data_IF_061598386195
#
_entry.id   IF_061598386195
#
_cell.length_a   1.000
_cell.length_b   1.000
_cell.length_c   1.000
_cell.angle_alpha   90.00
_cell.angle_beta   90.00
_cell.angle_gamma   90.00
#
_symmetry.space_group_name_H-M   'P 1'
#
loop_
_entity.id
_entity.type
_entity.pdbx_description
1 polymer ?
#
# COMPACT_ATOMS: atom_id res chain seq x y z
N UNK A 1 10.01 -12.22 -4.93
CA UNK A 1 9.13 -13.29 -5.99
C UNK A 1 9.19 -14.53 -5.40
N UNK A 2 8.56 -15.43 -5.10
CA UNK A 2 8.12 -16.29 -4.45
C UNK A 2 7.36 -17.24 -5.67
N UNK A 3 7.63 -18.61 -5.42
CA UNK A 3 6.97 -19.90 -6.38
C UNK A 3 6.57 -20.99 -5.68
N UNK A 4 5.32 -21.14 -5.25
CA UNK A 4 4.56 -22.29 -4.36
C UNK A 4 4.32 -23.13 -5.46
N UNK A 5 4.55 -24.75 -5.02
CA UNK A 5 3.98 -25.88 -5.74
C UNK A 5 2.34 -25.93 -5.38
N UNK A 6 1.59 -27.09 -6.12
CA UNK A 6 0.28 -27.25 -6.01
C UNK A 6 -0.25 -27.77 -4.90
N UNK A 7 0.91 -27.80 -3.83
CA UNK A 7 0.61 -28.40 -2.59
C UNK A 7 0.85 -27.62 -1.95
N UNK A 8 1.27 -26.48 -1.84
CA UNK A 8 1.61 -24.77 -0.95
C UNK A 8 2.92 -25.28 -0.22
N UNK A 9 3.90 -26.03 -0.65
CA UNK A 9 5.15 -25.76 -0.55
C UNK A 9 5.91 -24.67 -1.15
N UNK A 10 6.27 -23.54 -0.35
CA UNK A 10 7.36 -22.40 -1.21
C UNK A 10 8.88 -22.99 -1.97
N UNK A 11 8.62 -23.26 -2.73
CA UNK A 11 9.66 -23.82 -3.85
C UNK A 11 11.02 -23.31 -3.98
N UNK A 12 10.55 -21.55 -4.09
CA UNK A 12 11.39 -20.79 -4.39
C UNK A 12 11.41 -19.66 -3.90
N UNK A 13 12.15 -19.12 -3.49
CA UNK A 13 11.92 -17.46 -2.86
C UNK A 13 13.48 -16.83 -3.20
N UNK A 14 13.37 -15.17 -4.02
CA UNK A 14 14.49 -14.85 -4.23
C UNK A 14 15.18 -14.15 -2.70
N UNK A 15 14.61 -13.83 -1.74
CA UNK A 15 15.13 -13.48 -0.76
C UNK A 15 15.60 -14.70 0.15
N UNK A 16 15.05 -15.98 0.44
CA UNK A 16 15.41 -17.16 0.88
C UNK A 16 15.31 -16.90 2.70
N UNK A 17 14.19 -15.96 3.07
CA UNK A 17 14.17 -15.94 4.45
C UNK A 17 13.67 -17.28 5.02
N UNK A 18 13.32 -17.21 6.28
CA UNK A 18 12.77 -18.88 7.04
C UNK A 18 11.63 -18.89 6.71
N UNK A 19 10.64 -18.57 5.72
CA UNK A 19 9.67 -19.21 4.99
C UNK A 19 9.83 -20.14 3.62
N UNK A 20 11.41 -20.13 3.43
CA UNK A 20 11.44 -20.96 2.39
C UNK A 20 11.70 -22.45 3.11
N UNK A 21 10.96 -23.61 1.88
CA UNK A 21 11.06 -24.94 1.98
C UNK A 21 9.49 -24.51 2.95
N UNK A 22 8.78 -24.13 3.15
CA UNK A 22 7.66 -23.90 4.61
C UNK A 22 6.09 -24.23 3.92
N UNK A 23 5.51 -25.37 4.22
CA UNK A 23 4.14 -25.12 3.87
C UNK A 23 3.30 -24.55 4.27
N UNK A 24 2.48 -23.83 3.33
CA UNK A 24 1.92 -22.87 3.66
C UNK A 24 0.40 -23.97 2.89
N UNK A 25 -0.30 -24.88 2.64
CA UNK A 25 -1.13 -25.58 2.95
C UNK A 25 -2.10 -25.12 4.07
N UNK A 26 -3.69 -25.41 3.96
CA UNK A 26 -4.48 -25.48 5.04
C UNK A 26 -4.18 -26.48 6.32
N UNK A 27 -4.04 -26.36 7.25
CA UNK A 27 -4.10 -27.48 8.28
C UNK A 27 -2.28 -28.07 7.74
N UNK A 28 -1.92 -27.61 7.64
CA UNK A 28 -0.20 -27.58 7.67
C UNK A 28 0.61 -27.88 9.06
N UNK A 29 -0.27 -27.16 10.25
CA UNK A 29 0.35 -26.96 11.40
C UNK A 29 1.36 -25.90 11.26
N UNK A 30 1.75 -25.29 10.37
CA UNK A 30 2.97 -24.27 10.66
C UNK A 30 2.26 -22.79 10.34
N UNK A 31 2.52 -21.89 11.93
CA UNK A 31 1.73 -20.91 12.11
C UNK A 31 1.86 -19.60 11.04
N UNK A 32 2.65 -19.49 10.07
CA UNK A 32 2.52 -18.63 8.89
C UNK A 32 1.30 -19.25 7.92
N UNK A 33 1.29 -20.30 8.21
CA UNK A 33 -0.11 -21.38 6.71
C UNK A 33 -1.14 -20.22 7.11
N UNK A 34 -1.81 -19.70 8.58
CA UNK A 34 -2.42 -18.90 9.19
C UNK A 34 -2.92 -17.36 8.40
N UNK A 35 -1.37 -16.50 8.36
CA UNK A 35 -1.06 -15.57 7.66
C UNK A 35 -1.50 -15.22 6.40
N UNK A 36 -1.15 -14.00 6.10
CA UNK A 36 -2.25 -13.46 4.99
C UNK A 36 -1.62 -14.11 3.81
N UNK A 37 -0.40 -14.04 3.41
CA UNK A 37 0.54 -15.45 2.63
C UNK A 37 0.04 -16.42 1.86
N UNK A 38 -0.14 -17.25 3.26
CA UNK A 38 -1.09 -18.67 3.40
C UNK A 38 -2.57 -18.40 2.74
N UNK A 39 -3.40 -17.17 3.29
CA UNK A 39 -4.26 -16.97 2.85
C UNK A 39 -4.25 -16.99 1.15
N UNK A 40 -3.61 -15.78 0.91
CA UNK A 40 -3.59 -15.30 -0.22
C UNK A 40 -2.75 -16.77 -1.22
N UNK A 41 -2.19 -17.28 -1.48
CA UNK A 41 -1.65 -18.58 -1.56
C UNK A 41 -3.17 -19.83 -2.19
N UNK A 42 -3.70 -19.89 -1.03
CA UNK A 42 -5.29 -20.52 -0.87
C UNK A 42 -5.95 -20.20 -2.27
N UNK A 43 -6.28 -18.58 -1.72
CA UNK A 43 -7.29 -18.14 -2.77
C UNK A 43 -6.65 -18.12 -4.28
N UNK A 44 -5.32 -17.66 -4.40
CA UNK A 44 -4.67 -17.92 -5.93
C UNK A 44 -4.76 -19.35 -6.41
N UNK A 45 -4.53 -20.61 -5.56
CA UNK A 45 -4.39 -21.84 -5.97
C UNK A 45 -6.07 -22.08 -6.55
N UNK A 46 -6.70 -21.72 -5.93
CA UNK A 46 -8.13 -21.68 -6.71
C UNK A 46 -9.07 -21.22 -7.27
N UNK A 47 -7.93 -20.03 -8.30
CA UNK A 47 -8.42 -19.12 -9.26
C UNK A 47 -8.22 -19.67 -10.67
N UNK A 48 -8.53 -19.36 -11.82
CA UNK A 48 -8.85 -19.37 -12.65
C UNK A 48 -7.02 -18.79 -13.74
N UNK A 49 -6.96 -19.39 -14.59
CA UNK A 49 -5.65 -18.49 -15.12
C UNK A 49 -5.67 -17.41 -15.73
N UNK A 50 -4.62 -16.61 -15.23
CA UNK A 50 -4.50 -15.23 -16.14
C UNK A 50 -5.48 -13.99 -14.52
N UNK A 51 -6.60 -14.78 -13.72
CA UNK A 51 -6.35 -13.77 -12.55
C UNK A 51 -5.49 -13.35 -11.45
N UNK A 52 -5.62 -12.22 -10.91
CA UNK A 52 -4.40 -11.89 -9.46
C UNK A 52 -5.55 -12.09 -8.58
N UNK A 53 -4.95 -12.48 -7.57
CA UNK A 53 -5.11 -12.40 -5.82
C UNK A 53 -4.31 -10.95 -5.44
N UNK A 54 -4.67 -10.23 -4.59
CA UNK A 54 -4.19 -9.53 -3.79
C UNK A 54 -4.58 -9.45 -2.53
N UNK A 55 -3.17 -8.82 -1.55
CA UNK A 55 -2.88 -9.08 0.00
C UNK A 55 -2.52 -7.88 0.41
N UNK A 56 -3.57 -7.01 1.32
CA UNK A 56 -2.68 -5.66 1.70
C UNK A 56 -0.98 -5.92 2.54
N UNK A 57 -0.82 -4.39 2.54
CA UNK A 57 0.07 -4.64 4.36
C UNK A 57 -0.50 -5.49 5.26
N UNK A 58 0.52 -6.15 5.60
CA UNK A 58 0.86 -6.56 6.70
C UNK A 58 2.24 -6.80 7.37
N UNK A 59 2.26 -7.07 8.79
CA UNK A 59 3.59 -6.83 9.23
C UNK A 59 4.20 -8.50 9.04
N UNK A 60 5.61 -8.69 8.39
CA UNK A 60 5.19 -10.01 7.68
C UNK A 60 6.58 -10.66 8.56
N UNK A 61 6.68 -11.61 9.76
CA UNK A 61 7.82 -11.83 10.44
C UNK A 61 8.90 -12.79 9.53
N UNK A 62 8.68 -12.79 8.49
CA UNK A 62 10.04 -13.48 7.32
C UNK A 62 10.64 -12.69 7.30
N UNK A 63 10.12 -11.73 6.84
CA UNK A 63 10.69 -10.58 6.40
C UNK A 63 11.05 -9.89 7.50
N UNK A 64 11.47 -9.47 8.83
CA UNK A 64 11.98 -9.03 9.91
C UNK A 64 10.83 -7.88 10.61
N UNK A 65 9.67 -8.62 10.55
CA UNK A 65 8.20 -7.84 10.77
C UNK A 65 8.08 -6.43 10.41
N UNK A 66 8.64 -6.66 8.88
CA UNK A 66 8.43 -5.24 7.83
C UNK A 66 7.57 -5.24 7.08
N UNK A 67 6.40 -4.47 6.84
CA UNK A 67 5.36 -4.06 6.15
C UNK A 67 5.57 -4.68 4.82
N UNK A 68 4.80 -5.59 4.74
CA UNK A 68 4.58 -6.18 3.07
C UNK A 68 3.21 -6.59 2.95
N UNK A 69 3.44 -6.13 1.10
CA UNK A 69 1.81 -6.37 0.43
C UNK A 69 2.12 -8.02 -0.40
N UNK A 70 0.98 -8.54 -1.05
CA UNK A 70 1.77 -9.36 -1.96
C UNK A 70 0.64 -9.77 -3.32
N UNK A 71 1.05 -10.05 -4.21
CA UNK A 71 0.13 -10.53 -5.21
C UNK A 71 0.29 -11.72 -5.86
N UNK A 72 -0.62 -12.09 -5.96
CA UNK A 72 -0.55 -13.78 -6.50
C UNK A 72 -1.43 -14.15 -7.66
N UNK A 73 -0.63 -15.34 -8.67
CA UNK A 73 -1.57 -15.61 -9.44
C UNK A 73 -1.15 -16.89 -9.81
N UNK A 74 -2.33 -17.68 -10.09
CA UNK A 74 -1.75 -19.27 -10.32
C UNK A 74 -1.33 -19.56 -11.85
N UNK A 75 -0.49 -20.68 -11.78
CA UNK A 75 0.40 -21.21 -12.91
C UNK A 75 -0.22 -22.13 -13.61
N UNK A 76 -0.96 -22.39 -14.50
CA UNK A 76 -1.25 -23.67 -15.19
C UNK A 76 -0.41 -24.46 -16.45
N UNK A 77 -0.55 -25.59 -16.22
CA UNK A 77 0.59 -26.20 -17.27
C UNK A 77 -0.63 -27.42 -17.84
N UNK A 78 -0.98 -27.11 -19.15
CA UNK A 78 -1.88 -28.46 -19.97
C UNK A 78 -3.25 -28.43 -18.69
N UNK A 79 -4.11 -27.33 -18.44
CA UNK A 79 -5.11 -27.37 -17.31
C UNK A 79 -5.00 -27.84 -16.09
N UNK A 80 -3.74 -28.05 -15.45
CA UNK A 80 -3.41 -27.76 -14.75
C UNK A 80 -2.51 -27.30 -13.86
N UNK A 81 -3.03 -27.16 -12.56
CA UNK A 81 -2.10 -26.22 -11.66
C UNK A 81 -1.11 -26.60 -11.36
N UNK A 82 0.00 -25.69 -11.35
CA UNK A 82 1.42 -25.82 -11.81
C UNK A 82 2.05 -25.81 -9.99
N UNK A 83 1.62 -24.21 -10.24
CA UNK A 83 1.69 -23.56 -8.82
C UNK A 83 1.36 -22.02 -9.08
N UNK A 84 1.85 -21.54 -7.95
CA UNK A 84 1.14 -20.29 -7.83
C UNK A 84 2.48 -18.57 -7.76
N UNK A 85 2.68 -18.24 -8.55
CA UNK A 85 3.31 -17.52 -8.56
C UNK A 85 3.15 -16.01 -7.42
N UNK A 86 4.07 -15.55 -6.41
CA UNK A 86 3.54 -14.75 -5.50
C UNK A 86 4.88 -13.69 -5.82
N UNK A 87 4.14 -11.94 -5.92
CA UNK A 87 5.19 -10.82 -5.48
C UNK A 87 5.01 -10.42 -4.29
N UNK A 88 6.22 -10.75 -3.74
CA UNK A 88 6.02 -9.78 -2.59
C UNK A 88 6.72 -8.09 -2.75
N UNK A 89 5.85 -7.41 -2.07
CA UNK A 89 5.94 -5.72 -2.64
C UNK A 89 6.58 -4.81 -1.15
N UNK A 90 7.45 -4.52 -1.22
CA UNK A 90 7.50 -3.95 0.34
C UNK A 90 7.06 -2.68 0.33
N UNK A 91 6.72 -1.86 1.48
CA UNK A 91 6.26 -0.48 1.53
C UNK A 91 7.38 0.43 1.02
N UNK A 92 8.25 -0.18 1.11
CA UNK A 92 9.88 0.96 0.90
C UNK A 92 9.75 1.04 -0.62
N UNK A 93 9.41 0.14 -1.46
CA UNK A 93 9.28 0.01 -3.05
C UNK A 93 8.34 1.15 -3.31
N UNK A 94 7.04 1.02 -2.68
CA UNK A 94 5.87 1.61 -3.06
C UNK A 94 5.84 3.55 -2.82
N UNK A 95 6.73 3.43 -1.31
CA UNK A 95 7.16 4.94 -0.66
C UNK A 95 8.01 5.60 -1.58
N UNK A 96 8.96 4.62 -2.20
CA UNK A 96 10.24 5.29 -3.75
C UNK A 96 9.28 5.78 -4.78
N UNK A 97 8.60 5.05 -5.16
CA UNK A 97 7.63 5.46 -6.22
C UNK A 97 6.90 6.41 -5.99
N UNK A 98 6.01 6.38 -4.63
CA UNK A 98 5.09 7.77 -4.09
C UNK A 98 5.49 8.93 -4.02
N UNK A 99 7.16 9.12 -3.25
CA UNK A 99 8.23 9.94 -2.93
C UNK A 99 8.57 10.90 -4.32
N UNK A 100 8.43 10.02 -5.81
CA UNK A 100 9.06 10.55 -6.74
C UNK A 100 8.25 11.07 -7.40
N UNK A 101 6.62 11.76 -7.09
CA UNK A 101 5.77 12.86 -7.37
C UNK A 101 6.64 13.96 -7.13
N UNK A 102 6.36 14.72 -8.79
CA UNK A 102 6.99 15.89 -8.79
C UNK A 102 5.54 16.97 -8.14
N UNK A 103 5.85 18.05 -8.17
CA UNK A 103 4.86 19.38 -8.29
C UNK A 103 3.80 19.82 -7.00
N UNK A 104 4.40 19.08 -6.19
CA UNK A 104 3.88 19.31 -4.34
C UNK A 104 4.23 20.08 -3.64
N UNK A 105 5.57 21.11 -4.26
CA UNK A 105 6.17 22.44 -3.77
C UNK A 105 7.09 21.58 -2.76
N UNK A 106 7.42 22.61 -1.58
CA UNK A 106 8.46 22.29 -0.89
C UNK A 106 7.86 21.69 0.28
N UNK A 107 6.55 21.40 1.23
CA UNK A 107 5.85 20.89 1.94
C UNK A 107 5.45 19.84 1.47
N UNK A 108 4.68 19.69 0.27
CA UNK A 108 4.02 18.80 -0.13
C UNK A 108 4.36 17.30 -0.10
N UNK A 109 3.37 16.31 -0.70
CA UNK A 109 3.72 14.89 -0.25
C UNK A 109 2.40 13.93 -0.95
N UNK A 110 3.05 13.12 -1.69
CA UNK A 110 1.73 11.99 -2.02
C UNK A 110 1.72 10.68 -0.97
N UNK A 111 0.83 10.70 -0.33
CA UNK A 111 0.19 9.10 0.42
C UNK A 111 -0.38 8.40 0.18
N UNK A 112 -0.55 7.29 0.57
CA UNK A 112 -1.71 5.95 0.15
C UNK A 112 -1.82 5.82 1.88
N UNK A 113 -3.16 5.65 2.33
CA UNK A 113 -3.95 5.62 2.94
C UNK A 113 -5.03 4.17 2.81
N UNK A 114 -5.05 3.46 3.39
CA UNK A 114 -5.98 2.10 3.10
C UNK A 114 -7.46 2.33 3.85
N UNK A 115 -8.05 1.34 3.83
CA UNK A 115 -9.38 1.26 3.93
C UNK A 115 -9.97 1.30 5.44
N UNK A 116 -8.46 0.63 6.33
CA UNK A 116 -8.60 0.86 7.90
C UNK A 116 -8.41 2.69 8.35
N UNK A 117 -7.95 2.98 7.49
CA UNK A 117 -7.60 4.52 7.81
C UNK A 117 -5.60 4.50 8.02
N UNK A 118 -4.69 3.95 7.82
CA UNK A 118 -3.72 3.94 8.22
C UNK A 118 -2.66 3.62 6.70
N UNK A 119 -1.51 4.41 6.84
CA UNK A 119 -0.78 4.54 5.75
C UNK A 119 -0.16 3.39 5.22
N UNK A 120 0.16 3.47 4.32
CA UNK A 120 0.71 2.21 3.32
C UNK A 120 1.79 2.88 2.79
N UNK A 121 2.31 4.42 2.85
CA UNK A 121 3.66 4.42 2.23
C UNK A 121 4.37 5.40 3.43
N UNK A 122 5.61 5.19 3.65
CA UNK A 122 6.26 6.17 4.44
C UNK A 122 6.64 7.68 3.82
N UNK A 123 6.32 8.60 4.72
CA UNK A 123 6.35 10.05 4.93
C UNK A 123 8.56 10.13 4.73
N UNK A 124 8.17 11.36 3.91
CA UNK A 124 9.99 11.43 3.73
C UNK A 124 9.66 12.41 4.46
N UNK A 125 8.95 13.24 5.51
CA UNK A 125 9.32 14.15 6.28
C UNK A 125 9.05 13.45 7.36
N UNK A 126 9.42 12.10 7.95
CA UNK A 126 8.84 12.00 9.24
C UNK A 126 10.17 11.12 9.52
N UNK A 127 10.84 10.78 10.40
CA UNK A 127 11.91 9.96 10.84
C UNK A 127 11.08 8.56 10.92
N UNK A 128 10.27 8.93 11.77
CA UNK A 128 9.34 7.57 12.44
C UNK A 128 8.81 6.63 11.86
N UNK A 129 8.54 5.20 11.61
CA UNK A 129 7.76 4.41 10.53
C UNK A 129 6.24 5.10 10.96
N UNK A 130 5.79 4.75 9.30
CA UNK A 130 4.46 5.12 9.26
C UNK A 130 3.58 4.60 8.85
N UNK A 131 3.58 3.43 8.10
CA UNK A 131 3.35 2.50 7.07
C UNK A 131 2.33 1.28 8.21
N UNK A 132 1.25 1.37 8.53
CA UNK A 132 -0.08 0.82 9.27
C UNK A 132 0.41 0.96 10.77
N UNK A 133 1.21 2.41 10.74
CA UNK A 133 1.58 2.87 12.29
C UNK A 133 0.03 3.97 12.20
N UNK A 134 0.48 5.18 11.41
CA UNK A 134 0.49 6.51 11.51
C UNK A 134 -0.80 6.36 10.85
N UNK A 135 -2.04 7.16 11.48
CA UNK A 135 -3.78 7.19 10.97
C UNK A 135 -3.81 8.46 10.30
N UNK A 136 -4.13 8.27 9.13
CA UNK A 136 -5.01 9.79 8.70
C UNK A 136 -6.31 9.89 8.08
N UNK A 137 -6.97 10.60 8.97
CA UNK A 137 -8.38 11.00 9.21
C UNK A 137 -9.16 12.04 8.46
N UNK A 138 -10.61 11.78 8.07
CA UNK A 138 -10.90 13.14 7.54
C UNK A 138 -11.84 12.96 6.29
N UNK A 139 -12.66 13.59 5.92
CA UNK A 139 -13.63 13.28 5.10
C UNK A 139 -13.39 13.24 3.95
N UNK A 140 -12.05 13.88 3.05
CA UNK A 140 -11.24 13.48 1.75
C UNK A 140 -11.10 12.24 1.79
N UNK A 141 -10.10 11.90 2.94
CA UNK A 141 -9.83 10.55 3.02
C UNK A 141 -10.69 8.97 2.60
N UNK A 142 -12.11 9.81 3.54
CA UNK A 142 -13.21 8.86 3.46
C UNK A 142 -13.84 8.99 2.42
N UNK A 143 -14.02 9.80 1.86
CA UNK A 143 -14.73 10.09 0.28
C UNK A 143 -13.97 8.84 -0.81
N UNK A 144 -12.83 9.48 -0.72
CA UNK A 144 -12.34 8.63 -1.48
C UNK A 144 -11.94 6.94 -1.53
N UNK A 145 -11.81 6.64 0.14
CA UNK A 145 -12.35 5.15 0.49
C UNK A 145 -13.26 4.70 -0.04
N UNK A 146 -14.80 5.88 -0.33
CA UNK A 146 -15.71 5.37 -0.66
C UNK A 146 -15.98 5.40 -2.16
N UNK A 147 -14.91 5.52 -2.99
CA UNK A 147 -15.00 5.76 -4.32
C UNK A 147 -15.08 7.04 -4.87
N UNK A 148 -14.88 7.66 -4.09
CA UNK A 148 -15.44 9.28 -4.70
C UNK A 148 -13.84 10.01 -4.79
N UNK A 149 -13.60 10.75 -5.83
CA UNK A 149 -12.67 11.90 -5.21
C UNK A 149 -12.74 13.13 -4.40
N UNK A 150 -12.14 13.62 -4.14
CA UNK A 150 -12.41 14.58 -2.92
C UNK A 150 -11.27 15.46 -2.89
N UNK A 151 -11.43 16.68 -2.73
CA UNK A 151 -10.54 17.88 -2.02
C UNK A 151 -11.22 18.72 -1.27
N UNK A 152 -10.19 18.91 -0.30
CA UNK A 152 -10.53 19.84 0.90
C UNK A 152 -9.25 20.52 1.85
N UNK A 153 -9.49 20.61 2.86
CA UNK A 153 -8.41 20.74 3.95
C UNK A 153 -8.59 19.33 5.26
N UNK A 154 -7.04 19.05 5.07
CA UNK A 154 -7.14 17.82 6.02
C UNK A 154 -5.72 18.02 7.40
N UNK A 155 -6.00 17.37 8.30
CA UNK A 155 -4.83 18.09 9.58
C UNK A 155 -4.18 16.32 9.21
N UNK A 156 -2.86 17.07 8.75
CA UNK A 156 -1.59 15.96 8.60
C UNK A 156 -0.22 16.61 9.10
N UNK A 157 0.40 15.95 9.77
CA UNK A 157 1.79 16.45 10.39
C UNK A 157 1.19 17.23 11.28
N UNK A 158 0.36 17.51 11.83
CA UNK A 158 0.22 18.79 12.64
C UNK A 158 0.08 20.24 12.25
N UNK A 159 -0.44 20.30 10.88
CA UNK A 159 -0.89 20.95 10.37
C UNK A 159 -1.93 21.11 9.33
N UNK A 160 -2.40 22.19 8.75
CA UNK A 160 -3.81 22.08 7.94
C UNK A 160 -3.12 21.71 6.37
N UNK A 161 -3.29 21.01 5.86
CA UNK A 161 -3.02 20.99 4.26
C UNK A 161 -4.13 21.00 3.23
N UNK A 162 -3.51 21.54 2.53
CA UNK A 162 -4.74 21.49 1.29
C UNK A 162 -4.08 20.04 0.58
N UNK A 163 -5.70 19.38 0.69
CA UNK A 163 -5.52 18.03 0.25
C UNK A 163 -6.38 17.71 -1.19
N UNK A 164 -5.58 16.68 -1.76
CA UNK A 164 -6.69 16.04 -3.33
C UNK A 164 -6.19 15.00 -3.17
N UNK A 165 -7.79 13.84 -2.90
CA UNK A 165 -7.36 12.68 -2.64
C UNK A 165 -8.43 11.53 -3.89
N UNK A 166 -7.70 10.41 -4.09
CA UNK A 166 -8.16 9.46 -5.57
C UNK A 166 -8.72 8.43 -4.58
N UNK A 167 -9.47 7.64 -5.17
CA UNK A 167 -10.01 6.19 -5.18
C UNK A 167 -8.58 5.71 -5.77
N UNK A 168 -8.15 4.27 -5.02
CA UNK A 168 -7.30 3.48 -5.80
C UNK A 168 -8.52 1.93 -5.40
N UNK A 169 -8.26 0.96 -6.30
CA UNK A 169 -8.79 -0.42 -5.90
C UNK A 169 -8.07 -1.39 -6.35
N UNK A 170 -7.79 -2.58 -5.83
CA UNK A 170 -7.16 -3.52 -6.34
C UNK A 170 -7.43 -5.13 -5.58
N UNK A 171 -8.19 -5.37 -6.51
CA UNK A 171 -8.83 -6.87 -6.13
C UNK A 171 -9.71 -6.60 -4.91
N UNK A 172 -11.01 -5.92 -4.81
CA UNK A 172 -11.86 -6.04 -3.30
C UNK A 172 -10.86 -4.77 -2.53
N UNK A 173 -9.70 -4.84 -2.33
CA UNK A 173 -8.91 -3.79 -1.55
C UNK A 173 -8.76 -2.71 -1.84
N UNK A 174 -9.40 -1.70 -1.07
CA UNK A 174 -9.39 -0.11 -1.07
C UNK A 174 -8.71 0.74 -0.39
N UNK A 175 -8.22 1.79 -1.24
CA UNK A 175 -6.87 2.75 -1.03
C UNK A 175 -7.01 3.81 -1.64
N UNK A 176 -7.24 5.07 -0.69
CA UNK A 176 -7.37 6.41 -1.23
C UNK A 176 -5.59 7.02 -1.72
N UNK A 177 -5.33 7.56 -2.94
CA UNK A 177 -4.05 8.05 -3.15
C UNK A 177 -4.20 9.32 -2.73
N UNK A 178 -3.52 10.10 -1.56
CA UNK A 178 -4.08 11.38 -1.10
C UNK A 178 -2.49 12.06 -1.79
N UNK A 179 -2.63 13.30 -2.08
CA UNK A 179 -1.85 14.53 -1.96
C UNK A 179 -1.89 16.00 -1.21
N UNK A 180 -1.26 15.98 -0.69
CA UNK A 180 -1.42 16.93 0.39
C UNK A 180 0.11 17.97 0.02
N UNK A 181 -0.66 19.61 0.20
CA UNK A 181 0.59 20.39 0.73
C UNK A 181 0.15 21.41 1.31
N UNK A 182 1.17 22.14 2.50
CA UNK A 182 0.88 23.14 3.61
C UNK A 182 -0.17 24.26 2.73
N UNK A 183 -1.10 24.68 3.72
CA UNK A 183 -2.15 26.04 3.58
C UNK A 183 -1.16 27.00 3.13
N UNK A 184 -0.13 27.72 4.21
CA UNK A 184 0.46 28.64 3.94
C UNK A 184 1.10 28.52 2.56
N UNK A 185 2.14 27.50 1.83
CA UNK A 185 2.42 27.35 0.54
C UNK A 185 2.13 27.77 -0.78
N UNK A 186 0.48 26.88 -0.24
CA UNK A 186 -0.42 27.34 -1.13
C UNK A 186 -0.61 28.50 -1.68
N UNK A 187 -1.05 29.02 -0.58
CA UNK A 187 -2.12 30.71 -0.56
C UNK A 187 -0.58 31.37 -0.46
N UNK A 188 0.50 31.36 -0.51
CA UNK A 188 1.84 32.22 -0.42
C UNK A 188 1.72 33.14 -1.43
N UNK A 189 1.60 32.94 -3.03
CA UNK A 189 1.35 33.81 -3.74
C UNK A 189 0.04 34.78 -3.74
N UNK A 190 -0.89 34.19 -3.29
CA UNK A 190 -2.38 35.24 -3.39
C UNK A 190 -2.02 36.46 -1.87
N UNK A 191 -1.23 35.72 -1.06
CA UNK A 191 -1.12 36.63 0.03
C UNK A 191 -0.14 37.71 -0.42
N UNK A 192 0.86 37.28 -1.15
CA UNK A 192 1.65 38.24 -1.78
C UNK A 192 1.55 39.15 -2.65
N UNK A 193 0.25 38.91 -3.54
CA UNK A 193 -0.36 40.06 -3.83
C UNK A 193 -0.90 40.66 -3.46
N UNK A 194 -2.04 40.14 -2.74
CA UNK A 194 -2.55 41.43 -1.54
C UNK A 194 -1.62 42.10 -0.86
N UNK A 195 -1.29 41.95 -0.35
CA UNK A 195 0.13 43.00 0.36
C UNK A 195 0.31 43.94 -0.55
N UNK A 196 0.85 43.10 -1.32
CA UNK A 196 1.12 44.43 -2.71
C UNK A 196 -0.04 45.56 -2.82
N UNK A 197 -1.27 44.96 -3.36
CA UNK A 197 -2.34 45.98 -3.43
C UNK A 197 -2.47 46.88 -2.49
N UNK A 198 -2.24 46.52 -0.60
CA UNK A 198 -2.35 47.38 0.14
C UNK A 198 -1.55 48.88 -0.01
N UNK A 199 -0.66 48.68 -0.62
CA UNK A 199 0.71 49.48 -0.72
C UNK A 199 0.71 50.52 -1.57
N UNK A 200 -0.41 50.29 -2.53
CA UNK A 200 -1.01 51.37 -3.10
C UNK A 200 -1.92 52.08 -3.21
#
# INVERSE_FOLDING_TARGET
IMLFNPAGVLIYTVQKNKDFVTDFSKGSGNPMSAGDLGKLFRRAAAMQAGEVAFADFSFYGPASETPESFIATPVYKADKLAGVLVFEISAKTISAKVSSIRGLGQTGEAIIVGGDGLMRTQSHFSPDPNVLVTPVHGDVVKSAIGGQRASGVLGYRGAQMVSLAAPFEIDGTKWAVVAVQDENEVFAPVNAMQSWMLLV
#
